data_IF_863163975933
#
_entry.id   IF_863163975933
#
_cell.length_a   1.000
_cell.length_b   1.000
_cell.length_c   1.000
_cell.angle_alpha   90.00
_cell.angle_beta   90.00
_cell.angle_gamma   90.00
#
_symmetry.space_group_name_H-M   'P 1'
#
loop_
_entity.id
_entity.type
_entity.pdbx_description
1 polymer ?
#
# COMPACT_ATOMS: atom_id res chain seq x y z
N UNK A 1 -8.50 -3.36 -10.65
CA UNK A 1 -9.11 -3.76 -12.17
C UNK A 1 -10.00 -2.82 -12.69
N UNK A 2 -10.89 -2.81 -11.78
CA UNK A 2 -12.26 -1.74 -12.86
C UNK A 2 -11.38 -0.34 -12.92
N UNK A 3 -10.43 0.20 -12.09
CA UNK A 3 -10.19 1.17 -11.91
C UNK A 3 -8.69 1.11 -13.10
N UNK A 4 -8.20 0.86 -13.45
CA UNK A 4 -7.25 0.55 -14.64
C UNK A 4 -7.79 0.25 -15.91
N UNK A 5 -8.55 -0.50 -16.44
CA UNK A 5 -9.81 -0.13 -17.41
C UNK A 5 -10.65 0.80 -17.04
N UNK A 6 -10.94 1.40 -16.28
CA UNK A 6 -11.16 2.74 -16.14
C UNK A 6 -10.83 3.62 -16.68
N UNK A 7 -9.29 3.73 -16.42
CA UNK A 7 -8.53 4.75 -16.55
C UNK A 7 -7.82 4.45 -18.16
N UNK A 8 -7.60 3.52 -18.58
CA UNK A 8 -7.23 2.75 -19.92
C UNK A 8 -8.76 3.35 -21.14
N UNK A 9 -10.07 3.04 -20.75
CA UNK A 9 -10.64 3.07 -21.21
C UNK A 9 -11.27 5.18 -21.56
N UNK A 10 -11.59 5.98 -20.08
CA UNK A 10 -11.20 7.00 -20.28
C UNK A 10 -9.77 8.02 -21.52
N UNK A 11 -8.87 7.68 -20.85
CA UNK A 11 -8.14 7.88 -21.99
C UNK A 11 -8.17 7.96 -23.23
N UNK A 12 -8.59 6.37 -23.99
CA UNK A 12 -8.81 6.09 -25.45
C UNK A 12 -9.95 6.77 -25.92
N UNK A 13 -11.24 6.89 -25.11
CA UNK A 13 -12.14 7.78 -25.48
C UNK A 13 -12.10 9.12 -25.95
N UNK A 14 -11.21 9.62 -24.37
CA UNK A 14 -10.77 11.29 -24.98
C UNK A 14 -10.06 11.88 -25.89
N UNK A 15 -9.04 10.48 -26.52
CA UNK A 15 -8.46 10.75 -27.68
C UNK A 15 -9.17 10.40 -28.88
N UNK A 16 -9.94 9.46 -28.91
CA UNK A 16 -10.91 9.62 -30.15
C UNK A 16 -11.65 10.92 -30.20
N UNK A 17 -12.20 11.19 -29.14
CA UNK A 17 -12.87 12.33 -29.21
C UNK A 17 -11.78 13.95 -29.89
N UNK A 18 -10.78 13.80 -28.99
CA UNK A 18 -10.12 15.08 -29.42
C UNK A 18 -9.55 14.24 -30.78
N UNK A 19 -9.79 13.39 -31.29
CA UNK A 19 -8.99 13.03 -32.88
C UNK A 19 -9.98 13.01 -33.98
N UNK A 20 -11.07 12.76 -33.57
CA UNK A 20 -12.67 13.05 -34.36
C UNK A 20 -13.64 14.04 -34.25
N UNK A 21 -13.59 14.83 -32.79
CA UNK A 21 -14.75 15.97 -33.42
C UNK A 21 -13.67 17.11 -33.67
N UNK A 22 -14.15 17.17 -34.69
CA UNK A 22 -13.75 18.69 -35.55
C UNK A 22 -14.70 19.70 -35.10
N UNK A 23 -14.19 20.83 -34.66
CA UNK A 23 -15.50 21.89 -34.44
C UNK A 23 -14.86 23.07 -35.34
N UNK A 24 -15.50 24.53 -35.45
CA UNK A 24 -15.08 25.35 -36.30
C UNK A 24 -14.23 26.20 -35.36
N UNK A 25 -13.33 27.18 -35.43
CA UNK A 25 -12.09 27.91 -34.99
C UNK A 25 -13.09 28.73 -34.02
N UNK A 26 -13.85 28.75 -33.97
CA UNK A 26 -14.73 29.95 -32.66
C UNK A 26 -15.14 28.86 -31.44
N UNK A 27 -15.18 27.66 -31.83
CA UNK A 27 -15.44 26.57 -30.84
C UNK A 27 -14.69 25.63 -30.04
N UNK A 28 -13.09 26.00 -30.49
CA UNK A 28 -11.99 24.50 -30.48
C UNK A 28 -12.05 24.79 -28.82
N UNK A 29 -11.86 26.27 -28.46
CA UNK A 29 -11.87 26.42 -26.81
C UNK A 29 -12.69 25.30 -26.32
N UNK A 30 -13.89 25.30 -26.54
CA UNK A 30 -15.19 24.27 -25.93
C UNK A 30 -14.63 22.83 -25.48
N UNK A 31 -13.37 22.41 -26.47
CA UNK A 31 -12.80 20.93 -26.83
C UNK A 31 -12.34 20.01 -25.77
N UNK A 32 -11.74 20.83 -25.00
CA UNK A 32 -10.97 20.76 -23.52
C UNK A 32 -11.57 20.89 -22.66
N UNK A 33 -12.24 22.01 -22.73
CA UNK A 33 -12.86 22.25 -21.19
C UNK A 33 -14.55 21.66 -20.72
N UNK A 34 -14.95 21.27 -22.07
CA UNK A 34 -16.32 20.82 -21.56
C UNK A 34 -16.47 19.82 -22.53
N UNK A 35 -16.91 19.53 -24.11
CA UNK A 35 -17.03 18.33 -24.80
C UNK A 35 -16.18 17.13 -24.41
N UNK A 36 -14.80 16.87 -24.04
CA UNK A 36 -14.03 15.73 -23.79
C UNK A 36 -14.24 15.58 -22.42
N UNK A 37 -13.96 16.32 -21.26
CA UNK A 37 -14.49 15.63 -19.98
C UNK A 37 -16.33 15.34 -19.85
N UNK A 38 -17.12 16.02 -20.80
CA UNK A 38 -18.47 15.66 -21.03
C UNK A 38 -18.52 14.04 -21.08
N UNK A 39 -18.25 14.11 -22.55
CA UNK A 39 -18.23 12.67 -23.53
C UNK A 39 -17.72 11.54 -23.47
N UNK A 40 -16.27 11.88 -22.67
CA UNK A 40 -14.85 10.90 -22.21
C UNK A 40 -15.78 10.43 -21.04
N UNK A 41 -16.42 11.15 -19.84
CA UNK A 41 -17.04 11.05 -18.88
C UNK A 41 -18.47 10.20 -19.01
N UNK A 42 -18.82 10.41 -19.55
CA UNK A 42 -20.64 10.21 -20.03
C UNK A 42 -20.23 8.54 -20.70
N UNK A 43 -19.31 8.23 -21.84
CA UNK A 43 -19.10 7.49 -22.00
C UNK A 43 -18.47 6.13 -21.39
N UNK A 44 -17.64 6.36 -20.51
CA UNK A 44 -16.96 5.77 -19.83
C UNK A 44 -17.64 5.41 -18.67
N UNK A 45 -18.09 5.84 -17.77
CA UNK A 45 -19.14 5.65 -16.79
C UNK A 45 -20.34 5.29 -17.02
N UNK A 46 -21.29 4.98 -18.69
CA UNK A 46 -21.79 3.81 -19.07
C UNK A 46 -21.31 2.72 -18.72
N UNK A 47 -20.28 2.91 -19.88
CA UNK A 47 -19.57 1.26 -19.83
C UNK A 47 -19.34 0.69 -17.98
N UNK A 48 -18.69 1.50 -17.50
CA UNK A 48 -18.22 1.28 -16.19
C UNK A 48 -19.10 0.35 -15.86
N UNK A 49 -20.68 1.20 -15.73
CA UNK A 49 -21.80 0.91 -15.08
C UNK A 49 -22.32 -0.62 -15.62
N UNK A 50 -22.76 -0.21 -16.90
CA UNK A 50 -23.41 -1.50 -17.81
C UNK A 50 -22.59 -2.34 -18.15
N UNK A 51 -21.16 -2.48 -18.24
CA UNK A 51 -20.48 -3.42 -18.69
C UNK A 51 -19.21 -3.91 -17.85
N UNK A 52 -18.44 -3.63 -17.12
CA UNK A 52 -17.69 -3.32 -16.24
C UNK A 52 -18.02 -3.73 -14.81
N UNK A 53 -19.03 -3.35 -14.52
CA UNK A 53 -19.59 -2.74 -12.86
C UNK A 53 -19.92 -4.65 -12.33
N UNK A 54 -21.13 -4.90 -13.39
CA UNK A 54 -21.82 -6.62 -12.40
C UNK A 54 -20.29 -7.43 -12.95
N UNK A 55 -19.38 -7.49 -13.54
CA UNK A 55 -18.24 -8.69 -14.00
C UNK A 55 -17.47 -8.05 -12.49
N UNK A 56 -16.79 -6.97 -12.24
CA UNK A 56 -15.75 -6.46 -11.55
C UNK A 56 -16.50 -6.87 -9.88
N UNK A 57 -17.87 -6.48 -9.79
CA UNK A 57 -18.79 -7.16 -8.36
C UNK A 57 -18.20 -8.54 -8.30
N UNK A 58 -19.03 -9.17 -9.05
CA UNK A 58 -18.92 -10.75 -8.63
C UNK A 58 -17.50 -10.99 -8.75
N UNK A 59 -16.56 -11.08 -9.21
CA UNK A 59 -14.96 -11.03 -8.78
C UNK A 59 -14.82 -10.37 -6.91
N UNK A 60 -15.17 -9.98 -6.89
CA UNK A 60 -14.82 -8.91 -5.62
C UNK A 60 -15.72 -9.79 -4.82
N UNK A 61 -16.48 -9.97 -4.98
CA UNK A 61 -17.74 -11.11 -3.99
C UNK A 61 -16.91 -12.27 -4.21
N UNK A 62 -17.02 -13.25 -4.74
CA UNK A 62 -16.25 -14.41 -5.14
C UNK A 62 -14.40 -14.41 -4.01
N UNK A 63 -13.66 -13.56 -3.84
CA UNK A 63 -12.69 -13.42 -3.87
C UNK A 63 -13.30 -12.84 -2.13
N UNK A 64 -13.83 -12.50 -1.70
CA UNK A 64 -14.38 -11.79 -0.28
C UNK A 64 -15.13 -13.33 0.23
N UNK A 65 -15.71 -14.29 -0.99
CA UNK A 65 -16.37 -15.47 -0.45
C UNK A 65 -14.58 -16.39 0.02
N UNK A 66 -13.95 -16.19 -0.67
CA UNK A 66 -12.70 -17.11 -0.87
C UNK A 66 -11.74 -16.85 0.45
N UNK A 67 -11.74 -15.76 0.55
CA UNK A 67 -11.45 -15.27 2.07
C UNK A 67 -12.27 -15.35 3.13
N UNK A 68 -13.51 -15.24 3.28
CA UNK A 68 -14.22 -15.75 4.40
C UNK A 68 -14.27 -16.88 4.85
N UNK A 69 -14.21 -18.34 3.00
CA UNK A 69 -13.77 -19.63 3.49
C UNK A 69 -12.47 -20.00 4.18
N UNK A 70 -11.17 -19.10 4.26
CA UNK A 70 -10.21 -19.64 5.18
C UNK A 70 -9.96 -19.75 6.67
N UNK A 71 -10.12 -20.71 6.87
CA UNK A 71 -9.11 -21.54 8.09
C UNK A 71 -8.07 -19.81 8.63
N UNK A 72 -7.90 -20.26 10.08
CA UNK A 72 -7.18 -19.42 10.85
C UNK A 72 -5.73 -19.21 10.52
N UNK A 73 -5.37 -20.42 9.93
CA UNK A 73 -4.04 -20.70 9.52
C UNK A 73 -3.55 -20.35 8.23
N UNK A 74 -4.60 -20.18 7.20
CA UNK A 74 -4.46 -19.55 5.74
C UNK A 74 -4.69 -18.10 6.13
N UNK A 75 -5.71 -17.76 6.58
CA UNK A 75 -5.55 -16.42 6.98
C UNK A 75 -4.26 -15.13 7.32
N UNK A 76 -3.23 -16.20 8.03
CA UNK A 76 -2.04 -15.42 8.50
C UNK A 76 -1.27 -15.51 7.69
N UNK A 77 -0.89 -16.76 6.73
CA UNK A 77 -0.34 -16.90 5.50
C UNK A 77 -0.68 -16.44 4.38
N UNK A 78 -1.75 -15.36 4.52
CA UNK A 78 -2.14 -14.25 3.34
C UNK A 78 -1.47 -12.89 4.37
N UNK A 79 -1.58 -12.67 5.54
CA UNK A 79 -1.46 -11.86 6.15
C UNK A 79 0.31 -11.53 5.79
N UNK A 80 1.18 -13.02 6.14
CA UNK A 80 2.08 -13.14 5.79
C UNK A 80 2.97 -12.52 3.99
N UNK A 81 2.03 -12.92 3.17
CA UNK A 81 2.17 -12.85 1.81
C UNK A 81 2.29 -11.26 1.41
N UNK A 82 0.52 -10.82 1.56
CA UNK A 82 0.88 -9.68 1.79
C UNK A 82 1.56 -8.01 2.51
N UNK A 83 2.09 -8.90 3.88
CA UNK A 83 3.31 -8.27 4.80
C UNK A 83 4.64 -8.23 3.32
N UNK A 84 4.96 -9.28 3.23
CA UNK A 84 6.44 -8.81 2.54
C UNK A 84 6.09 -8.65 1.40
N UNK A 85 5.21 -8.26 0.47
CA UNK A 85 5.01 -7.35 -1.11
C UNK A 85 4.49 -6.45 -0.44
N UNK A 86 4.52 -5.94 0.41
CA UNK A 86 4.39 -4.70 1.04
C UNK A 86 5.94 -3.85 1.05
N UNK A 87 7.03 -4.63 1.33
CA UNK A 87 8.16 -4.32 1.60
C UNK A 87 9.49 -4.84 1.22
N UNK A 88 9.07 -5.52 -0.27
CA UNK A 88 10.03 -5.76 -1.59
C UNK A 88 10.49 -4.59 -2.14
N UNK A 89 9.69 -4.10 -2.57
CA UNK A 89 10.70 -2.66 -3.17
C UNK A 89 9.75 -1.54 -3.03
N UNK A 90 9.81 -1.27 -1.60
CA UNK A 90 9.67 0.27 -0.89
C UNK A 90 8.91 1.46 -1.65
N UNK A 91 7.35 0.46 -1.70
CA UNK A 91 6.98 1.64 -2.84
C UNK A 91 6.77 1.64 -4.34
N UNK A 92 7.23 0.33 -4.92
CA UNK A 92 7.25 0.10 -6.36
C UNK A 92 5.79 -0.80 -6.64
N UNK A 93 6.11 -1.40 -7.56
CA UNK A 93 4.95 -1.94 -8.45
C UNK A 93 4.22 -3.12 -7.48
N UNK A 94 5.10 -4.05 -6.65
CA UNK A 94 4.98 -5.23 -5.74
C UNK A 94 4.02 -4.85 -4.74
N UNK A 95 4.68 -3.43 -4.05
CA UNK A 95 3.92 -2.73 -2.82
C UNK A 95 2.39 -2.03 -3.55
N UNK A 96 2.72 -1.91 -4.57
CA UNK A 96 1.10 -1.35 -5.05
C UNK A 96 0.48 -1.90 -5.16
N UNK A 97 0.76 -3.20 -5.43
CA UNK A 97 0.14 -4.48 -6.12
C UNK A 97 -0.84 -4.74 -4.65
N UNK A 98 -0.05 -4.89 -3.79
CA UNK A 98 -0.56 -5.82 -2.69
C UNK A 98 -1.44 -4.57 -2.12
N UNK A 99 -1.42 -3.49 -2.09
CA UNK A 99 -2.08 -2.27 -1.42
C UNK A 99 -2.93 -1.82 -2.16
N UNK A 100 -3.62 -2.32 -3.56
CA UNK A 100 -4.17 -2.07 -4.27
C UNK A 100 -5.24 -3.29 -4.55
N UNK A 101 -4.71 -4.51 -4.35
CA UNK A 101 -5.38 -5.72 -3.39
C UNK A 101 -6.36 -5.43 -1.82
N UNK A 102 -6.07 -4.41 -1.38
CA UNK A 102 -5.93 -4.83 -0.07
C UNK A 102 -7.50 -3.49 -0.06
N UNK A 103 -6.92 -2.22 -0.94
CA UNK A 103 -7.81 -1.20 -1.13
C UNK A 103 -8.91 -1.68 -1.46
N UNK A 104 -9.45 -2.30 -2.80
CA UNK A 104 -10.36 -3.08 -3.35
C UNK A 104 -11.35 -3.93 -2.61
N UNK A 105 -10.90 -4.67 -1.46
CA UNK A 105 -11.59 -5.47 -1.01
C UNK A 105 -12.49 -4.22 0.37
N UNK A 106 -11.61 -3.42 0.68
CA UNK A 106 -12.67 -2.21 1.29
C UNK A 106 -13.98 -2.17 0.63
N UNK A 107 -14.51 -2.36 -0.38
CA UNK A 107 -15.72 -1.90 -1.38
C UNK A 107 -16.59 -3.41 -0.25
N UNK A 108 -15.93 -3.93 -0.30
CA UNK A 108 -16.68 -5.48 0.04
C UNK A 108 -16.75 -5.81 1.49
N UNK A 109 -16.29 -4.73 2.40
CA UNK A 109 -16.10 -4.53 3.79
C UNK A 109 -14.90 -5.38 4.33
N UNK A 110 -14.51 -5.93 3.15
CA UNK A 110 -13.60 -6.95 3.88
C UNK A 110 -12.15 -6.29 4.53
N UNK A 111 -11.92 -6.06 5.88
CA UNK A 111 -10.89 -5.14 6.32
C UNK A 111 -9.49 -5.48 7.10
N UNK A 112 -9.92 -6.60 6.75
CA UNK A 112 -8.43 -7.42 7.70
C UNK A 112 -7.03 -6.88 6.74
N UNK A 113 -7.38 -7.22 5.13
CA UNK A 113 -6.06 -7.52 4.39
C UNK A 113 -5.59 -5.88 4.48
N UNK A 114 -6.61 -4.72 4.66
CA UNK A 114 -5.37 -3.70 4.74
C UNK A 114 -5.42 -3.44 5.94
N UNK A 115 -5.69 -3.56 6.83
CA UNK A 115 -4.86 -3.88 8.02
C UNK A 115 -3.46 -4.14 8.10
N UNK A 116 -3.37 -5.46 7.69
CA UNK A 116 -1.92 -6.10 7.63
C UNK A 116 -1.21 -5.13 6.36
N UNK A 117 -1.69 -4.91 5.23
CA UNK A 117 -0.91 -3.98 4.38
C UNK A 117 -0.23 -3.02 4.77
N UNK A 118 -1.41 -2.45 5.57
CA UNK A 118 -0.89 -0.65 6.01
C UNK A 118 -0.06 -0.73 7.50
N UNK A 119 0.29 -1.91 8.23
CA UNK A 119 0.59 -2.07 9.68
C UNK A 119 2.57 -2.29 8.89
N UNK A 120 2.17 -3.32 7.65
CA UNK A 120 3.51 -3.77 7.24
C UNK A 120 4.03 -2.58 6.45
N UNK A 121 3.17 -1.97 5.38
CA UNK A 121 4.10 -0.68 4.99
C UNK A 121 4.81 0.18 6.09
N UNK A 122 4.46 0.11 6.69
CA UNK A 122 5.13 0.98 7.81
C UNK A 122 6.86 0.75 8.70
N UNK A 123 6.51 -0.19 8.22
CA UNK A 123 7.84 -1.39 8.87
C UNK A 123 9.24 -1.52 8.50
N UNK A 124 9.29 -0.84 6.80
CA UNK A 124 10.80 -1.03 6.23
C UNK A 124 11.58 0.65 7.17
N UNK A 125 10.80 1.58 7.00
CA UNK A 125 11.02 3.45 7.55
C UNK A 125 11.95 3.20 8.82
N UNK A 126 10.43 2.34 10.00
CA UNK A 126 10.80 2.72 11.08
C UNK A 126 11.88 1.53 11.62
N UNK A 127 11.85 0.64 11.30
CA UNK A 127 13.20 -0.47 11.69
C UNK A 127 14.53 -0.34 11.11
N UNK A 128 14.20 0.97 9.95
CA UNK A 128 15.82 1.23 9.59
C UNK A 128 16.18 2.19 10.63
N UNK A 129 15.18 3.01 11.05
CA UNK A 129 15.76 4.20 11.83
C UNK A 129 16.08 3.49 13.61
N UNK A 130 14.97 2.32 13.95
CA UNK A 130 15.41 1.75 15.20
C UNK A 130 16.66 1.21 14.60
N UNK A 131 17.01 1.16 13.29
CA UNK A 131 18.78 0.26 13.29
C UNK A 131 19.57 1.57 13.57
N UNK A 132 19.80 2.71 12.85
CA UNK A 132 20.20 3.58 13.65
C UNK A 132 20.66 4.05 14.61
N UNK A 133 19.68 3.81 15.60
CA UNK A 133 19.78 3.80 16.73
C UNK A 133 20.73 2.76 17.72
N UNK A 134 20.23 1.16 17.69
CA UNK A 134 20.38 -0.18 17.90
C UNK A 134 22.39 0.47 17.62
N UNK A 135 22.79 -0.11 16.59
CA UNK A 135 24.06 0.04 15.85
C UNK A 135 24.69 1.16 15.37
N UNK A 136 24.22 2.45 16.05
CA UNK A 136 24.83 3.85 16.03
C UNK A 136 26.37 3.87 15.30
N UNK A 137 27.14 2.88 15.85
CA UNK A 137 28.74 3.24 15.61
C UNK A 137 28.81 2.57 14.15
N UNK A 138 27.80 1.52 13.56
CA UNK A 138 28.16 1.17 12.12
C UNK A 138 27.58 2.14 11.03
N UNK A 139 27.14 3.14 11.54
CA UNK A 139 26.06 4.04 10.22
C UNK A 139 27.49 5.39 10.32
N UNK A 140 27.36 6.13 8.97
CA UNK A 140 27.52 7.46 9.07
C UNK A 140 26.27 8.31 9.66
N UNK A 141 27.09 9.63 9.98
CA UNK A 141 26.25 10.82 10.22
C UNK A 141 25.21 10.65 9.47
N UNK A 142 25.29 10.64 8.03
CA UNK A 142 24.58 10.95 7.28
C UNK A 142 23.33 10.47 7.26
N UNK A 143 24.02 8.95 7.30
CA UNK A 143 22.82 7.47 7.60
C UNK A 143 21.84 7.57 9.22
N UNK A 144 22.28 8.61 9.73
CA UNK A 144 21.61 8.35 11.34
C UNK A 144 20.69 9.59 11.07
N UNK A 145 21.38 10.42 10.34
CA UNK A 145 20.20 11.68 10.49
C UNK A 145 19.02 11.65 9.50
N UNK A 146 19.19 10.39 8.63
CA UNK A 146 17.92 9.60 7.81
C UNK A 146 17.44 8.99 8.34
N UNK A 147 17.81 8.42 9.36
CA UNK A 147 16.91 7.31 10.33
C UNK A 147 16.03 8.02 11.18
N UNK A 148 16.40 9.24 11.58
CA UNK A 148 15.68 9.96 12.13
C UNK A 148 14.24 10.13 11.42
N UNK A 149 14.86 10.72 10.38
CA UNK A 149 13.70 11.66 9.29
C UNK A 149 12.99 9.77 9.07
N UNK A 150 13.12 8.86 8.71
CA UNK A 150 13.02 7.28 7.97
C UNK A 150 11.74 7.17 8.97
N UNK A 151 12.37 7.15 10.40
CA UNK A 151 11.38 6.98 11.57
C UNK A 151 9.81 7.71 11.70
N UNK A 152 9.79 8.86 11.12
CA UNK A 152 8.82 9.73 11.36
C UNK A 152 7.99 9.47 10.36
N UNK A 153 8.50 9.22 8.79
CA UNK A 153 7.94 9.10 7.83
C UNK A 153 7.19 7.56 7.21
N UNK A 154 7.94 6.74 8.86
CA UNK A 154 7.31 5.16 8.28
C UNK A 154 6.33 5.38 10.00
N UNK A 155 6.12 6.20 10.55
CA UNK A 155 4.96 6.24 11.23
C UNK A 155 4.06 7.29 10.72
N UNK A 156 4.01 7.87 8.98
CA UNK A 156 2.78 8.37 8.34
C UNK A 156 2.48 7.32 7.28
N UNK A 157 3.13 6.43 7.08
CA UNK A 157 2.81 5.17 6.09
C UNK A 157 3.53 5.52 5.08
N UNK A 158 4.68 6.22 4.53
CA UNK A 158 5.65 6.36 4.04
C UNK A 158 6.78 5.60 3.79
N UNK A 159 7.02 4.91 3.29
CA UNK A 159 7.98 3.49 2.86
C UNK A 159 8.99 3.66 2.44
N UNK A 160 8.68 5.19 1.30
CA UNK A 160 10.05 5.75 0.78
C UNK A 160 10.90 6.20 1.43
N UNK A 161 11.20 6.12 2.89
CA UNK A 161 12.05 6.69 3.84
C UNK A 161 13.26 5.92 3.91
N UNK A 162 12.79 4.51 3.26
CA UNK A 162 13.66 3.06 3.64
C UNK A 162 14.91 3.30 2.57
N UNK A 163 14.22 3.76 1.32
CA UNK A 163 15.05 3.85 -0.15
C UNK A 163 16.35 4.45 0.11
N UNK A 164 16.69 5.39 0.79
CA UNK A 164 18.53 5.35 1.02
C UNK A 164 18.78 4.71 1.34
N UNK A 165 18.74 3.70 2.42
CA UNK A 165 19.10 2.79 2.76
C UNK A 165 19.86 1.40 2.00
N UNK A 166 18.11 1.39 1.22
CA UNK A 166 17.92 0.06 0.18
C UNK A 166 18.85 0.30 -0.73
N UNK A 167 19.23 1.99 -1.42
CA UNK A 167 19.90 2.17 -2.28
C UNK A 167 21.35 1.60 -1.68
N UNK A 168 21.60 2.11 -0.62
CA UNK A 168 23.15 1.71 -0.23
C UNK A 168 23.35 0.34 0.10
N UNK A 169 22.30 -0.36 0.88
CA UNK A 169 22.83 -1.68 1.19
C UNK A 169 21.79 -3.09 0.94
N UNK A 170 21.31 -3.08 -0.51
CA UNK A 170 19.71 -3.49 -0.86
C UNK A 170 19.74 -5.34 -0.39
N UNK A 171 20.81 -5.75 -0.50
CA UNK A 171 21.14 -6.97 0.08
C UNK A 171 20.63 -7.72 1.32
N UNK A 172 20.78 -6.68 2.41
CA UNK A 172 20.56 -6.70 3.59
C UNK A 172 19.21 -5.65 4.31
N UNK A 173 19.12 -4.76 3.56
CA UNK A 173 17.51 -3.92 4.00
C UNK A 173 16.22 -4.60 3.46
N UNK A 174 16.16 -5.26 2.29
CA UNK A 174 15.29 -5.30 1.62
C UNK A 174 14.92 -6.71 2.48
N UNK A 175 15.62 -8.07 2.28
CA UNK A 175 15.39 -9.15 2.90
C UNK A 175 15.14 -9.12 4.74
N UNK A 176 15.90 -7.86 5.76
CA UNK A 176 15.39 -7.67 6.78
C UNK A 176 13.79 -7.50 6.52
N UNK A 177 13.43 -6.04 5.73
CA UNK A 177 12.34 -5.71 5.58
C UNK A 177 11.35 -6.68 5.23
N UNK A 178 11.32 -7.79 4.17
CA UNK A 178 10.13 -8.55 3.46
C UNK A 178 10.61 -9.49 4.70
N UNK A 179 11.16 -9.92 6.32
CA UNK A 179 11.22 -10.58 7.47
C UNK A 179 9.85 -9.63 8.56
N UNK A 180 10.52 -8.60 8.65
CA UNK A 180 9.60 -7.94 9.19
C UNK A 180 8.34 -7.43 8.86
N UNK A 181 7.77 -6.96 7.63
CA UNK A 181 6.89 -7.35 6.95
C UNK A 181 5.76 -8.29 6.87
N UNK A 182 6.22 -9.10 6.70
CA UNK A 182 5.77 -11.13 6.99
C UNK A 182 5.18 -11.19 8.06
N UNK A 183 6.52 -10.87 9.12
CA UNK A 183 5.69 -10.74 10.98
C UNK A 183 4.50 -10.20 10.87
N UNK A 184 4.72 -8.66 10.58
CA UNK A 184 3.77 -7.74 11.24
C UNK A 184 2.26 -8.33 10.43
N UNK A 185 2.50 -8.30 9.15
CA UNK A 185 1.07 -8.99 8.71
C UNK A 185 0.69 -10.13 9.20
N UNK A 186 1.27 -10.87 9.42
CA UNK A 186 1.07 -12.69 10.50
C UNK A 186 0.57 -12.46 11.53
N UNK A 187 1.13 -11.20 12.62
CA UNK A 187 0.54 -11.11 13.54
C UNK A 187 -1.23 -9.98 13.29
N UNK A 188 -1.20 -9.38 12.56
CA UNK A 188 -2.21 -8.11 12.30
C UNK A 188 -3.21 -9.49 12.19
N UNK A 189 -3.08 -10.53 11.02
CA UNK A 189 -4.28 -11.10 10.51
C UNK A 189 -4.12 -12.48 12.64
N UNK A 190 -3.51 -12.66 12.72
CA UNK A 190 -3.50 -13.37 13.98
C UNK A 190 -4.75 -12.98 15.07
N UNK A 191 -4.01 -11.13 15.62
CA UNK A 191 -5.18 -10.40 16.00
C UNK A 191 -6.24 -10.42 15.13
N UNK A 192 -6.78 -10.75 14.60
CA UNK A 192 -8.01 -10.30 13.62
C UNK A 192 -7.89 -8.42 13.60
N UNK A 193 -6.89 -7.76 13.57
CA UNK A 193 -6.98 -6.23 13.11
C UNK A 193 -7.91 -6.19 12.21
N UNK A 194 -8.80 -4.86 11.81
CA UNK A 194 -9.30 -4.54 10.80
C UNK A 194 -9.30 -2.98 10.45
N UNK A 195 -9.02 -2.66 9.53
CA UNK A 195 -8.93 -1.56 9.50
C UNK A 195 -9.33 -0.52 8.21
N UNK A 196 -10.56 0.35 8.42
CA UNK A 196 -11.65 1.13 7.28
C UNK A 196 -10.85 2.10 6.37
N UNK A 197 -9.83 2.94 7.21
CA UNK A 197 -9.20 3.53 6.36
C UNK A 197 -7.93 2.92 5.67
N UNK A 198 -7.36 3.47 3.94
CA UNK A 198 -6.31 3.05 3.32
C UNK A 198 -5.56 4.06 3.77
N UNK A 199 -5.40 5.17 4.27
CA UNK A 199 -4.31 6.43 4.40
C UNK A 199 -4.06 6.55 5.98
N UNK A 200 -2.94 7.09 6.69
CA UNK A 200 -2.67 8.18 7.07
C UNK A 200 -2.22 7.45 8.45
N UNK A 201 -0.85 6.40 8.00
CA UNK A 201 -0.12 5.79 9.08
C UNK A 201 -0.91 5.39 10.59
N UNK A 202 0.46 5.61 11.65
CA UNK A 202 -0.22 5.53 13.23
C UNK A 202 -1.32 6.50 13.26
N UNK A 203 -1.61 7.63 12.47
CA UNK A 203 -2.31 8.95 13.01
C UNK A 203 -3.74 8.03 12.90
N UNK A 204 -3.90 7.02 12.29
CA UNK A 204 -5.42 6.69 11.59
C UNK A 204 -6.16 5.85 12.93
N UNK A 205 -4.85 5.27 14.08
CA UNK A 205 -5.36 5.25 15.64
C UNK A 205 -5.90 5.86 16.19
N UNK A 206 -6.00 7.26 15.74
CA UNK A 206 -6.47 8.45 16.47
C UNK A 206 -7.87 8.77 16.20
N UNK A 207 -7.92 7.96 15.33
CA UNK A 207 -9.91 8.02 14.56
C UNK A 207 -10.63 7.15 15.70
N UNK A 208 -11.96 7.53 15.96
CA UNK A 208 -12.71 6.49 16.72
C UNK A 208 -13.20 5.75 15.60
N UNK A 209 -13.32 4.14 15.90
CA UNK A 209 -13.70 3.24 15.50
C UNK A 209 -12.93 3.09 14.00
N UNK A 210 -11.68 3.48 13.63
CA UNK A 210 -10.88 3.38 12.22
C UNK A 210 -10.31 1.90 12.19
N UNK A 211 -9.68 1.69 13.50
CA UNK A 211 -9.22 0.29 13.83
C UNK A 211 -9.93 -0.48 15.21
N UNK A 212 -9.95 -2.17 14.72
CA UNK A 212 -10.92 -2.63 16.23
C UNK A 212 -9.82 -3.30 17.06
N UNK A 213 -8.59 -3.29 16.93
CA UNK A 213 -7.66 -3.68 17.76
C UNK A 213 -6.44 -3.01 17.92
N UNK A 214 -6.56 -1.38 18.23
CA UNK A 214 -5.29 -0.36 18.56
C UNK A 214 -4.29 -1.29 19.13
N UNK A 215 -4.42 -1.63 19.96
CA UNK A 215 -3.16 -1.49 20.71
C UNK A 215 -1.90 -3.07 20.80
N UNK A 216 -3.19 -3.87 19.64
CA UNK A 216 -2.49 -5.18 19.17
C UNK A 216 -2.05 -5.03 18.06
N UNK A 217 -2.27 -4.21 16.64
CA UNK A 217 -1.84 -3.57 16.02
C UNK A 217 -0.73 -2.42 16.55
N UNK A 218 -0.69 -1.97 16.99
CA UNK A 218 1.05 -1.49 17.21
C UNK A 218 1.79 -2.16 17.86
N UNK A 219 1.26 -3.39 18.44
CA UNK A 219 2.50 -4.34 18.16
C UNK A 219 2.47 -5.77 17.80
N UNK A 220 1.84 -5.57 16.86
CA UNK A 220 2.63 -5.98 15.42
C UNK A 220 3.10 -5.09 14.56
N UNK A 221 2.76 -3.86 14.54
CA UNK A 221 4.26 -3.00 13.66
C UNK A 221 5.15 -3.19 14.74
N UNK A 222 5.13 -2.88 15.93
CA UNK A 222 6.51 -2.63 16.61
C UNK A 222 7.09 -4.12 16.39
N UNK A 223 6.65 -5.19 16.79
CA UNK A 223 7.48 -6.33 16.44
C UNK A 223 8.18 -6.66 15.35
N UNK A 224 7.67 -6.44 13.97
CA UNK A 224 7.62 -6.16 12.61
C UNK A 224 9.10 -5.59 12.58
N UNK A 225 8.85 -4.25 13.03
CA UNK A 225 10.12 -3.09 13.25
C UNK A 225 11.34 -3.10 13.78
N UNK A 226 11.46 -3.91 15.09
CA UNK A 226 11.96 -4.51 15.74
C UNK A 226 12.64 -5.52 15.11
N UNK A 227 12.32 -6.18 14.65
CA UNK A 227 12.56 -7.85 13.36
C UNK A 227 13.27 -7.43 12.46
N UNK A 228 12.67 -5.96 11.81
CA UNK A 228 14.12 -5.51 10.44
C UNK A 228 14.89 -4.93 11.11
N UNK A 229 14.63 -4.27 12.17
CA UNK A 229 15.56 -3.39 12.64
C UNK A 229 16.99 -3.57 13.56
N UNK A 230 16.54 -4.95 14.32
CA UNK A 230 17.51 -5.27 15.24
C UNK A 230 18.23 -6.98 14.00
N UNK A 231 17.65 -7.38 12.77
CA UNK A 231 18.09 -8.19 11.68
C UNK A 231 19.44 -7.46 11.12
N UNK A 232 18.76 -5.81 10.37
CA UNK A 232 19.32 -5.01 9.96
C UNK A 232 21.01 -4.67 10.81
N UNK A 233 20.78 -3.97 11.65
CA UNK A 233 21.46 -3.85 12.71
C UNK A 233 22.55 -4.93 12.84
N UNK A 234 22.14 -5.97 12.99
CA UNK A 234 23.20 -7.22 13.29
C UNK A 234 24.42 -7.49 11.99
N UNK A 235 23.40 -7.41 10.44
CA UNK A 235 24.15 -8.25 8.98
C UNK A 235 24.60 -6.90 8.65
N UNK A 236 24.23 -5.12 9.28
CA UNK A 236 25.02 -4.14 8.49
C UNK A 236 26.57 -4.63 9.20
N UNK A 237 27.81 -4.34 8.51
CA UNK A 237 29.38 -4.27 8.76
C UNK A 237 29.00 -2.97 9.13
N UNK A 238 30.30 -2.23 9.79
CA UNK A 238 30.30 -0.98 10.02
C UNK A 238 31.22 -0.14 9.30
N UNK A 239 30.97 0.92 8.73
CA UNK A 239 31.43 1.99 8.24
C UNK A 239 32.16 2.39 8.73
#
# INVERSE_FOLDING_TARGET
>A
IGGIIAGFLAGYVAKAINRYARLPQSLEALKPILIIPLLASLVTGLVMIYIVGKPVAGMLEGLTHFLDSMGTTNTILLGVLLGAMMCVDLGGPINKAAYAFSVGLLASQSYAPMAATMAAGMVPPIGLGIATFIARRKFAQTEREAGKAALVLGLCFISEGAIPFAAKDPLRVIPASIAGGALTGALSMYFGCKLMAPHGGLFVMLIPNAINHALLYLLAIVAGSLLTGVAYALLKRPE
#
